data_IF_290809919513
#
_entry.id   IF_290809919513
#
_cell.length_a   1.000
_cell.length_b   1.000
_cell.length_c   1.000
_cell.angle_alpha   90.00
_cell.angle_beta   90.00
_cell.angle_gamma   90.00
#
_symmetry.space_group_name_H-M   'P 1'
#
loop_
_entity.id
_entity.type
_entity.pdbx_description
1 polymer ?
#
# COMPACT_ATOMS: atom_id res chain seq x y z
N UNK A 1 -3.91 -9.20 5.22
CA UNK A 1 -4.18 -8.38 4.81
C UNK A 1 -5.62 -8.32 4.66
N UNK A 2 -6.87 -7.86 4.18
CA UNK A 2 -7.64 -7.82 3.97
C UNK A 2 -8.10 -7.48 2.41
N UNK A 3 -7.45 -6.99 2.23
CA UNK A 3 -7.45 -6.27 0.54
C UNK A 3 -6.01 -6.19 0.34
N UNK A 4 -6.45 -6.69 -1.23
CA UNK A 4 -4.41 -6.85 -1.78
C UNK A 4 -3.87 -4.88 -1.90
N UNK A 5 -2.40 -5.13 -2.20
CA UNK A 5 -1.43 -3.56 -2.31
C UNK A 5 -2.48 -2.94 -2.91
N UNK A 6 -3.10 -3.45 -4.34
CA UNK A 6 -3.46 -3.17 -5.83
C UNK A 6 -4.62 -2.15 -5.66
N UNK A 7 -5.36 -2.62 -4.70
CA UNK A 7 -6.83 -1.77 -4.50
C UNK A 7 -6.42 -1.17 -3.28
N UNK A 8 -5.27 -1.31 -2.75
CA UNK A 8 -4.86 0.10 -1.14
C UNK A 8 -4.14 0.70 -2.02
N UNK A 9 -3.21 0.82 -3.14
CA UNK A 9 -3.22 1.72 -3.90
C UNK A 9 -3.96 2.65 -4.84
N UNK A 10 -4.91 1.97 -4.72
CA UNK A 10 -6.45 2.64 -5.70
C UNK A 10 -6.65 3.59 -4.85
N UNK A 11 -7.00 3.08 -3.16
CA UNK A 11 -7.58 4.11 -2.27
C UNK A 11 -6.40 5.12 -1.67
N UNK A 12 -5.01 4.97 -1.58
CA UNK A 12 -4.06 6.13 -1.37
C UNK A 12 -4.45 6.71 -2.45
N UNK A 13 -3.98 6.66 -4.36
CA UNK A 13 -4.04 7.74 -4.93
C UNK A 13 -5.05 8.40 -5.08
N UNK A 14 -6.69 7.91 -4.84
CA UNK A 14 -7.91 8.50 -4.49
C UNK A 14 -7.69 9.95 -3.96
N UNK A 15 -6.59 9.37 -2.23
CA UNK A 15 -6.55 10.49 -1.20
C UNK A 15 -5.12 11.45 -1.77
N UNK A 16 -4.48 10.99 -2.79
CA UNK A 16 -3.27 12.12 -3.24
C UNK A 16 -2.24 11.64 -3.03
N UNK A 17 -1.94 10.43 -2.25
CA UNK A 17 -1.08 9.63 -1.98
C UNK A 17 -0.41 8.11 -2.23
N UNK A 18 0.85 8.59 -3.17
CA UNK A 18 1.35 7.34 -3.73
C UNK A 18 1.96 6.53 -3.41
N UNK A 19 2.15 5.38 -3.56
CA UNK A 19 3.19 4.34 -3.39
C UNK A 19 3.27 3.28 -4.13
N UNK A 20 4.31 2.24 -4.21
CA UNK A 20 3.95 1.37 -5.30
C UNK A 20 3.44 -0.01 -4.39
N UNK A 21 2.85 -0.90 -5.42
CA UNK A 21 2.29 -2.49 -4.84
C UNK A 21 3.19 -3.20 -5.54
N UNK A 22 3.68 -4.18 -4.48
CA UNK A 22 5.19 -4.51 -4.30
C UNK A 22 5.01 -6.08 -5.06
N UNK A 23 3.59 -6.26 -6.03
CA UNK A 23 4.01 -7.79 -6.86
C UNK A 23 4.64 -6.88 -7.75
N UNK A 24 4.73 -5.68 -8.77
CA UNK A 24 5.44 -5.50 -9.43
C UNK A 24 7.32 -5.66 -9.29
N UNK A 25 7.60 -6.54 -7.84
CA UNK A 25 9.05 -6.55 -8.04
C UNK A 25 9.53 -7.87 -8.03
N UNK A 26 8.54 -8.70 -8.20
CA UNK A 26 8.41 -10.11 -8.02
C UNK A 26 8.05 -10.97 -9.44
N UNK A 27 8.96 -10.66 -10.37
CA UNK A 27 8.99 -11.01 -11.71
C UNK A 27 9.70 -12.30 -11.21
N UNK A 28 8.99 -13.58 -12.83
CA UNK A 28 9.81 -14.52 -12.47
C UNK A 28 9.73 -16.07 -11.40
N UNK A 29 8.58 -15.77 -10.65
CA UNK A 29 8.72 -16.56 -9.49
C UNK A 29 7.83 -17.77 -10.09
N UNK A 30 8.80 -19.10 -9.50
CA UNK A 30 7.89 -20.26 -9.96
C UNK A 30 6.65 -20.63 -9.75
N UNK A 31 6.05 -20.21 -8.00
CA UNK A 31 4.64 -20.30 -7.53
C UNK A 31 4.07 -18.90 -7.34
N UNK A 32 2.93 -18.70 -7.73
CA UNK A 32 2.61 -17.46 -7.32
C UNK A 32 2.96 -17.34 -5.36
N UNK A 33 2.96 -16.13 -4.96
CA UNK A 33 3.45 -16.05 -3.67
C UNK A 33 1.95 -15.31 -3.13
N UNK A 34 1.25 -15.37 -2.40
CA UNK A 34 0.33 -14.24 -1.53
C UNK A 34 0.96 -13.18 -0.79
N UNK A 35 2.25 -13.08 -0.17
CA UNK A 35 3.11 -12.33 0.13
C UNK A 35 3.47 -11.11 -0.87
N UNK A 36 3.42 -11.24 -1.89
CA UNK A 36 3.79 -10.23 -3.47
C UNK A 36 2.50 -8.66 -2.84
N UNK A 37 1.33 -9.44 -2.73
CA UNK A 37 -0.06 -8.68 -2.58
C UNK A 37 -0.11 -7.87 -1.07
N UNK A 38 1.01 -7.82 -0.47
CA UNK A 38 0.71 -7.36 1.03
C UNK A 38 1.95 -6.62 1.13
N UNK A 39 2.64 -6.34 0.45
CA UNK A 39 3.86 -5.08 0.45
C UNK A 39 3.70 -3.69 -0.32
N UNK A 40 3.65 -2.69 0.06
CA UNK A 40 4.18 -1.70 -1.07
C UNK A 40 5.56 -1.12 -0.61
N UNK A 41 6.14 -0.25 -1.79
CA UNK A 41 7.45 0.96 -1.45
C UNK A 41 7.05 2.32 -1.71
N UNK A 42 7.75 2.51 -0.69
CA UNK A 42 7.55 4.35 -0.27
C UNK A 42 9.08 4.96 -0.91
N UNK A 43 8.78 6.03 -1.14
CA UNK A 43 10.34 7.04 -1.16
C UNK A 43 9.83 7.68 0.79
N UNK A 44 11.70 7.85 1.17
CA UNK A 44 11.44 8.93 2.40
C UNK A 44 12.09 9.85 1.98
N UNK A 45 12.60 10.05 1.01
CA UNK A 45 13.23 11.94 0.73
C UNK A 45 12.85 12.43 0.81
N UNK A 46 11.20 12.73 0.45
CA UNK A 46 11.01 14.27 0.03
C UNK A 46 10.85 14.69 2.30
N UNK A 47 10.53 15.88 1.88
CA UNK A 47 9.98 16.59 3.30
C UNK A 47 9.04 16.07 4.20
N UNK A 48 9.59 15.99 5.88
CA UNK A 48 9.01 15.21 6.64
C UNK A 48 7.63 15.21 6.66
N UNK A 49 7.09 16.34 6.62
CA UNK A 49 5.57 17.08 6.70
C UNK A 49 4.71 16.02 5.64
N UNK A 50 5.10 16.34 4.48
CA UNK A 50 4.78 15.05 3.27
C UNK A 50 4.87 13.48 4.22
N UNK A 51 5.71 13.03 4.60
CA UNK A 51 5.94 11.76 5.05
C UNK A 51 4.93 11.39 5.64
N UNK A 52 4.72 12.34 6.61
CA UNK A 52 3.46 12.51 7.63
C UNK A 52 2.49 12.45 7.30
N UNK A 53 1.94 13.30 6.42
CA UNK A 53 0.60 13.27 5.64
C UNK A 53 0.53 11.95 5.00
N UNK A 54 1.17 11.73 4.30
CA UNK A 54 1.02 10.25 3.59
C UNK A 54 0.99 8.93 4.51
N UNK A 55 1.51 9.31 5.76
CA UNK A 55 1.23 7.47 6.70
C UNK A 55 0.19 7.94 7.44
N UNK A 56 -0.19 8.93 7.60
CA UNK A 56 -1.44 9.45 8.19
C UNK A 56 -2.53 8.68 7.35
N UNK A 57 -2.74 8.93 5.84
CA UNK A 57 -3.44 8.23 5.41
C UNK A 57 -3.37 7.20 4.96
N UNK A 58 -2.00 6.39 4.96
CA UNK A 58 -1.99 5.09 4.80
C UNK A 58 -2.56 4.35 5.86
N UNK A 59 -2.41 4.42 7.10
CA UNK A 59 -2.49 4.00 8.30
C UNK A 59 -4.32 3.74 8.44
N UNK A 60 -5.07 5.29 7.97
CA UNK A 60 -6.66 5.35 8.20
C UNK A 60 -6.74 4.30 7.01
N UNK A 61 -6.41 4.51 5.79
CA UNK A 61 -6.95 3.36 4.21
C UNK A 61 -6.84 2.00 5.55
N UNK A 62 -5.37 1.74 6.04
CA UNK A 62 -5.36 0.10 6.31
C UNK A 62 -6.56 -0.03 7.97
N UNK A 63 -6.99 0.79 8.45
CA UNK A 63 -7.27 0.37 9.71
C UNK A 63 -9.04 0.31 8.84
N UNK A 64 -9.17 1.38 7.85
CA UNK A 64 -10.61 1.40 7.14
C UNK A 64 -10.62 -0.32 6.28
N UNK A 65 -9.69 -0.60 5.85
CA UNK A 65 -9.80 -1.94 5.13
C UNK A 65 -9.77 -2.89 5.94
N UNK A 66 -9.37 -3.53 7.00
CA UNK A 66 -9.53 -4.44 8.18
C UNK A 66 -11.49 -4.30 8.83
N UNK A 67 -11.60 -2.65 9.53
CA UNK A 67 -12.85 -2.55 9.90
C UNK A 67 -13.99 -3.03 8.62
N UNK A 68 -14.14 -3.06 7.31
CA UNK A 68 -14.93 -3.66 6.27
C UNK A 68 -14.44 -5.04 6.20
N UNK A 69 -13.42 -5.82 6.62
CA UNK A 69 -13.20 -7.17 6.62
C UNK A 69 -14.12 -7.68 7.98
N UNK A 70 -14.84 -7.37 8.26
CA UNK A 70 -15.53 -7.80 9.74
C UNK A 70 -16.83 -7.65 9.88
#
# INVERSE_FOLDING_TARGET
>A
MPITTEQLYQRLKARGVLMVPGHNFFPGLDKPWPHTHQCMRMNYVPEPEKIEAGVKILAEEIERAWAESH
#
